data_IF_659704027235
#
_entry.id   IF_659704027235
#
_cell.length_a   1.000
_cell.length_b   1.000
_cell.length_c   1.000
_cell.angle_alpha   90.00
_cell.angle_beta   90.00
_cell.angle_gamma   90.00
#
_symmetry.space_group_name_H-M   'P 1'
#
loop_
_entity.id
_entity.type
_entity.pdbx_description
1 polymer ?
#
# COMPACT_ATOMS: atom_id res chain seq x y z
N UNK A 1 2.01 -27.98 31.97
CA UNK A 1 2.51 -29.59 33.01
C UNK A 1 3.44 -28.97 34.12
N UNK A 2 2.86 -29.74 35.12
CA UNK A 2 3.33 -29.62 36.36
C UNK A 2 4.30 -30.83 36.87
N UNK A 3 5.28 -30.53 37.73
CA UNK A 3 6.35 -31.50 37.86
C UNK A 3 5.67 -32.71 38.57
N UNK A 4 4.60 -32.60 39.32
CA UNK A 4 3.61 -33.81 39.41
C UNK A 4 2.96 -34.69 38.55
N UNK A 5 2.87 -33.97 37.35
CA UNK A 5 2.09 -34.44 35.95
C UNK A 5 3.14 -35.45 35.27
N UNK A 6 4.58 -35.00 35.47
CA UNK A 6 5.75 -35.43 34.75
C UNK A 6 6.13 -36.67 35.12
N UNK A 7 6.04 -36.74 36.71
CA UNK A 7 6.50 -37.90 37.49
C UNK A 7 5.65 -39.09 37.26
N UNK A 8 4.49 -38.92 37.21
CA UNK A 8 3.42 -39.93 36.76
C UNK A 8 3.08 -40.61 35.49
N UNK A 9 3.88 -40.01 34.37
CA UNK A 9 4.35 -40.29 32.66
C UNK A 9 4.47 -41.82 33.19
N UNK A 10 3.57 -42.61 32.39
CA UNK A 10 4.24 -44.23 32.25
C UNK A 10 5.30 -44.84 31.05
N UNK A 11 6.42 -44.68 31.54
CA UNK A 11 7.63 -45.12 30.81
C UNK A 11 6.98 -46.57 29.58
N UNK A 12 6.67 -47.86 30.77
CA UNK A 12 6.54 -48.61 30.74
C UNK A 12 4.94 -49.36 30.79
N UNK A 13 4.74 -50.23 30.34
CA UNK A 13 3.75 -51.01 30.61
C UNK A 13 4.08 -53.10 30.33
N UNK A 14 3.43 -54.18 30.98
CA UNK A 14 3.73 -54.98 30.67
C UNK A 14 2.30 -55.59 30.73
N UNK A 15 2.47 -56.82 29.81
CA UNK A 15 1.36 -57.73 29.86
C UNK A 15 0.59 -58.30 30.94
N UNK A 16 1.22 -58.41 31.96
CA UNK A 16 0.83 -58.75 33.36
C UNK A 16 0.21 -57.49 33.96
N UNK A 17 0.21 -56.45 33.96
CA UNK A 17 -0.13 -55.16 34.45
C UNK A 17 0.91 -54.42 35.45
N UNK A 18 2.11 -54.82 35.34
CA UNK A 18 2.70 -53.83 35.69
C UNK A 18 3.03 -52.72 35.16
N UNK A 19 3.13 -51.87 36.05
CA UNK A 19 3.56 -49.84 35.30
C UNK A 19 4.46 -49.55 35.85
N UNK A 20 5.41 -49.14 34.73
CA UNK A 20 6.81 -48.78 35.27
C UNK A 20 6.60 -47.04 35.09
N UNK A 21 6.49 -46.00 36.01
CA UNK A 21 6.39 -44.43 35.85
C UNK A 21 7.70 -44.07 36.00
N UNK A 22 7.86 -42.24 35.37
CA UNK A 22 9.20 -42.03 35.33
C UNK A 22 9.88 -41.69 36.74
N UNK A 23 8.98 -40.99 37.61
CA UNK A 23 9.19 -41.21 39.09
C UNK A 23 9.87 -42.93 39.86
N UNK A 24 9.46 -44.07 38.77
CA UNK A 24 10.31 -45.65 39.59
C UNK A 24 11.78 -44.94 38.64
N UNK A 25 11.99 -44.52 37.86
CA UNK A 25 13.45 -44.56 37.44
C UNK A 25 13.99 -43.42 36.97
N UNK A 26 13.46 -42.07 37.46
CA UNK A 26 14.16 -40.97 37.41
C UNK A 26 13.62 -39.83 38.77
N UNK A 27 14.87 -38.81 38.82
CA UNK A 27 13.77 -37.91 39.69
C UNK A 27 13.45 -36.71 38.54
N UNK A 28 12.12 -36.28 39.25
CA UNK A 28 11.62 -34.95 38.10
C UNK A 28 11.85 -33.24 39.28
N UNK A 29 12.57 -32.89 39.08
CA UNK A 29 12.21 -31.56 39.63
C UNK A 29 12.09 -30.32 38.46
N UNK A 30 11.50 -29.35 39.23
CA UNK A 30 11.31 -28.47 38.26
C UNK A 30 11.96 -26.96 39.13
N UNK A 31 13.28 -27.39 38.06
CA UNK A 31 14.54 -25.90 38.60
C UNK A 31 14.34 -24.43 36.98
N UNK A 32 14.88 -23.44 37.65
CA UNK A 32 15.28 -22.18 37.09
C UNK A 32 16.45 -22.93 36.03
N UNK A 33 16.52 -22.86 34.65
CA UNK A 33 17.21 -22.88 33.60
C UNK A 33 18.76 -22.79 34.20
N UNK A 34 20.05 -23.99 34.26
CA UNK A 34 20.88 -23.30 34.46
C UNK A 34 21.64 -22.17 33.74
N UNK A 35 21.30 -21.84 32.61
CA UNK A 35 22.28 -21.18 31.76
C UNK A 35 21.21 -19.84 32.10
N UNK A 36 22.50 -18.93 32.84
CA UNK A 36 21.61 -17.77 32.94
C UNK A 36 21.91 -16.77 32.18
N UNK A 37 20.67 -16.56 31.19
CA UNK A 37 20.51 -15.51 30.22
C UNK A 37 20.65 -14.14 30.93
N UNK A 38 21.90 -13.07 31.05
CA UNK A 38 22.18 -12.47 31.51
C UNK A 38 21.79 -11.03 30.53
N UNK A 39 20.92 -10.30 30.59
CA UNK A 39 20.67 -8.98 29.90
C UNK A 39 20.96 -8.32 30.78
N UNK A 40 21.57 -6.74 30.08
CA UNK A 40 22.32 -5.70 30.53
C UNK A 40 21.75 -4.65 29.35
N UNK A 41 21.49 -3.64 30.17
CA UNK A 41 21.28 -2.18 29.29
C UNK A 41 21.85 -1.26 30.21
N UNK A 42 22.57 -0.34 28.88
CA UNK A 42 23.30 0.90 29.47
C UNK A 42 24.39 0.43 30.66
N UNK A 43 24.97 -0.91 30.86
CA UNK A 43 26.16 -1.60 31.31
C UNK A 43 25.70 -2.21 32.53
N UNK A 44 24.14 -2.05 33.08
CA UNK A 44 23.68 -2.20 34.44
C UNK A 44 22.43 -3.63 33.85
N UNK A 45 22.73 -4.76 35.33
CA UNK A 45 21.95 -5.36 34.95
C UNK A 45 20.48 -5.40 34.71
N UNK A 46 19.66 -6.08 33.56
CA UNK A 46 18.20 -5.96 33.31
C UNK A 46 17.59 -7.51 33.32
N UNK A 47 16.19 -7.14 33.14
CA UNK A 47 15.25 -8.04 32.56
C UNK A 47 14.48 -7.63 32.11
N UNK A 48 14.51 -8.12 31.05
CA UNK A 48 13.21 -7.96 29.56
C UNK A 48 11.82 -8.67 29.90
N UNK A 49 10.64 -7.66 29.35
CA UNK A 49 9.63 -8.03 29.32
C UNK A 49 9.33 -7.90 27.90
N UNK A 50 8.70 -8.60 27.51
CA UNK A 50 8.39 -8.66 26.19
C UNK A 50 6.34 -8.73 26.44
N UNK A 51 5.76 -7.22 25.97
CA UNK A 51 4.42 -7.67 26.38
C UNK A 51 3.75 -7.60 24.95
N UNK A 52 3.11 -8.67 24.21
CA UNK A 52 2.21 -9.21 23.08
C UNK A 52 0.50 -8.59 23.40
N UNK A 53 0.28 -8.60 22.48
CA UNK A 53 -1.14 -7.95 21.86
C UNK A 53 -1.97 -9.09 21.43
N UNK A 54 -3.22 -9.30 21.79
CA UNK A 54 -3.78 -10.47 21.20
C UNK A 54 -4.45 -9.77 19.91
N UNK A 55 -4.80 -10.46 18.80
CA UNK A 55 -5.26 -9.84 17.50
C UNK A 55 -6.54 -9.13 17.59
N UNK A 56 -7.63 -8.81 18.65
CA UNK A 56 -8.89 -7.92 19.22
C UNK A 56 -8.30 -6.89 19.36
N UNK A 57 -7.20 -6.69 20.60
CA UNK A 57 -7.05 -5.92 21.43
C UNK A 57 -6.00 -4.46 20.07
N UNK A 58 -6.43 -3.58 21.04
CA UNK A 58 -5.67 -2.21 20.14
C UNK A 58 -4.28 -2.25 20.61
N UNK A 59 -3.29 -1.84 20.04
CA UNK A 59 -2.01 -1.75 19.86
C UNK A 59 -1.82 -0.05 20.83
N UNK A 60 -2.39 0.44 20.03
CA UNK A 60 -1.89 2.18 20.15
C UNK A 60 -2.86 2.22 21.78
N UNK A 61 -3.84 1.91 22.04
CA UNK A 61 -5.10 1.65 23.88
C UNK A 61 -3.29 0.86 24.35
N UNK A 62 -3.25 0.08 24.15
CA UNK A 62 -2.59 -1.13 25.85
C UNK A 62 -0.52 -0.18 25.55
N UNK A 63 -0.19 0.49 24.03
CA UNK A 63 1.04 1.38 24.11
C UNK A 63 0.90 2.63 25.23
N UNK A 64 -0.17 2.99 24.68
CA UNK A 64 -0.44 3.93 25.93
C UNK A 64 -0.93 3.75 27.43
N UNK A 65 -1.57 2.83 27.40
CA UNK A 65 -1.63 2.43 29.03
C UNK A 65 -0.38 2.32 29.80
N UNK A 66 0.45 1.50 28.85
CA UNK A 66 2.00 1.06 29.50
C UNK A 66 3.08 2.44 29.05
N UNK A 67 3.07 3.12 28.76
CA UNK A 67 4.01 3.85 28.97
C UNK A 67 3.00 4.96 30.07
N UNK A 68 1.79 5.61 30.29
CA UNK A 68 1.55 5.78 31.41
C UNK A 68 2.16 5.32 32.62
N UNK A 69 1.84 4.32 32.93
CA UNK A 69 2.33 3.10 33.92
C UNK A 69 3.79 2.91 34.24
N UNK A 70 4.65 2.93 32.69
CA UNK A 70 6.17 3.01 33.22
C UNK A 70 6.63 4.39 33.49
N UNK A 71 5.82 5.86 33.34
CA UNK A 71 6.16 6.73 34.15
C UNK A 71 5.86 6.78 35.43
N UNK A 72 4.48 6.94 35.62
CA UNK A 72 3.87 6.62 37.25
C UNK A 72 5.31 5.05 38.29
N UNK A 73 5.70 4.10 37.54
CA UNK A 73 6.64 3.43 38.19
C UNK A 73 7.42 3.82 38.41
N UNK A 74 8.69 4.61 37.41
CA UNK A 74 9.62 5.43 37.20
C UNK A 74 9.71 6.51 38.37
N UNK A 75 8.33 6.94 38.35
CA UNK A 75 7.97 8.37 39.52
C UNK A 75 8.43 8.03 40.90
N UNK A 76 8.25 6.60 41.09
CA UNK A 76 7.55 6.27 42.32
C UNK A 76 8.61 5.29 43.07
N UNK A 77 9.90 4.98 42.05
CA UNK A 77 10.67 3.76 42.29
C UNK A 77 11.93 4.25 42.26
N UNK A 78 12.72 4.56 42.52
CA UNK A 78 14.33 5.18 42.89
C UNK A 78 15.32 3.99 42.28
N UNK A 79 14.98 2.38 42.86
CA UNK A 79 16.17 1.24 42.65
C UNK A 79 16.12 1.02 41.42
N UNK A 80 14.54 1.53 41.01
CA UNK A 80 14.67 0.06 39.35
C UNK A 80 13.85 0.90 38.61
N UNK A 81 14.13 1.17 37.18
CA UNK A 81 13.87 1.79 35.77
C UNK A 81 13.16 1.14 34.93
N UNK A 82 12.39 1.24 34.66
CA UNK A 82 11.43 0.69 33.47
C UNK A 82 11.68 1.77 31.91
N UNK A 83 12.75 0.83 30.97
CA UNK A 83 13.35 1.46 30.02
C UNK A 83 12.59 0.61 28.42
N UNK A 84 11.40 1.61 28.14
CA UNK A 84 11.06 0.96 26.68
C UNK A 84 12.49 0.60 25.43
N UNK A 85 12.76 -0.17 25.13
CA UNK A 85 13.45 -0.43 24.35
C UNK A 85 13.35 -0.65 22.72
N UNK A 86 11.82 -0.72 22.63
CA UNK A 86 11.27 -1.12 21.82
C UNK A 86 9.80 -0.82 21.61
N UNK A 87 9.52 -0.35 20.57
CA UNK A 87 7.11 -0.06 20.37
C UNK A 87 7.01 -0.05 19.47
N UNK A 88 6.67 -1.21 19.26
CA UNK A 88 5.65 -1.45 17.58
C UNK A 88 4.70 -0.19 17.47
N UNK A 89 4.29 0.42 18.22
CA UNK A 89 2.95 1.62 18.03
C UNK A 89 4.09 2.69 17.00
N UNK A 90 5.37 2.97 17.46
CA UNK A 90 6.03 4.01 17.06
C UNK A 90 6.26 3.92 15.62
N UNK A 91 6.70 2.50 15.41
CA UNK A 91 6.69 2.23 13.67
C UNK A 91 5.37 2.36 12.74
N UNK A 92 4.20 1.86 13.42
CA UNK A 92 2.87 2.20 12.80
C UNK A 92 2.82 3.59 12.57
N UNK A 93 2.62 4.25 13.82
CA UNK A 93 3.01 5.62 13.68
C UNK A 93 3.67 6.44 12.01
N UNK A 94 4.77 6.11 12.52
CA UNK A 94 5.45 6.58 11.46
C UNK A 94 5.45 6.10 10.05
N UNK A 95 4.14 4.63 10.01
CA UNK A 95 3.92 4.27 8.36
C UNK A 95 2.88 5.04 8.24
N UNK A 96 2.05 5.37 9.13
CA UNK A 96 0.82 6.33 8.96
C UNK A 96 1.25 7.34 8.27
N UNK A 97 1.86 8.29 8.91
CA UNK A 97 2.45 9.45 8.79
C UNK A 97 2.82 9.52 7.17
N UNK A 98 3.68 8.44 6.96
CA UNK A 98 4.68 8.00 5.79
C UNK A 98 3.69 7.95 4.60
N UNK A 99 2.40 7.21 4.90
CA UNK A 99 1.30 6.84 3.99
C UNK A 99 0.14 8.19 3.83
N UNK A 100 0.27 9.52 4.69
CA UNK A 100 -0.28 10.60 4.45
C UNK A 100 0.42 11.65 4.12
N UNK A 101 2.06 11.50 4.14
CA UNK A 101 2.93 12.49 3.25
C UNK A 101 2.65 11.59 1.61
N UNK A 102 2.65 10.93 1.31
CA UNK A 102 2.72 10.50 -0.42
C UNK A 102 1.32 10.30 -0.54
N UNK A 103 0.31 10.38 -0.10
CA UNK A 103 -1.15 10.57 -0.40
C UNK A 103 -1.06 12.11 -1.06
N UNK A 104 -0.35 13.22 -0.01
CA UNK A 104 -0.63 14.74 -0.20
C UNK A 104 0.14 14.99 -0.99
N UNK A 105 1.55 14.78 -1.24
CA UNK A 105 2.46 14.99 -1.93
C UNK A 105 2.01 14.34 -3.38
N UNK A 106 1.73 13.07 -3.59
CA UNK A 106 1.44 12.27 -5.11
C UNK A 106 -0.08 13.04 -5.28
N UNK A 107 -1.21 13.63 -4.43
CA UNK A 107 -1.98 14.24 -4.66
C UNK A 107 -2.07 15.71 -5.39
N UNK A 108 -0.69 16.83 -4.81
CA UNK A 108 -0.50 18.07 -5.03
C UNK A 108 0.68 17.91 -6.53
N UNK A 109 1.24 16.62 -6.82
CA UNK A 109 2.02 16.49 -7.72
C UNK A 109 0.93 15.74 -9.07
N UNK A 110 0.23 15.45 -8.95
CA UNK A 110 -0.92 15.26 -10.03
C UNK A 110 -1.65 16.46 -10.19
N UNK A 111 -2.22 17.33 -9.69
CA UNK A 111 -2.80 18.47 -9.57
C UNK A 111 -2.20 19.31 -10.30
N UNK A 112 -0.94 19.61 -9.87
CA UNK A 112 0.39 20.34 -10.80
C UNK A 112 0.58 20.08 -11.98
N UNK A 113 1.26 18.07 -12.61
CA UNK A 113 1.74 17.88 -13.26
C UNK A 113 0.24 17.89 -14.36
N UNK A 114 -0.90 17.78 -14.11
CA UNK A 114 -2.31 17.74 -14.74
C UNK A 114 -2.66 18.54 -15.07
N UNK A 115 -2.42 20.05 -13.88
CA UNK A 115 -2.89 21.18 -14.35
C UNK A 115 -2.21 21.59 -15.31
N UNK A 116 -0.94 21.67 -15.56
CA UNK A 116 -0.04 22.22 -16.71
C UNK A 116 -0.70 21.49 -18.07
N UNK A 117 -1.37 19.99 -17.91
CA UNK A 117 -1.04 19.92 -19.62
C UNK A 117 -2.96 19.77 -19.77
N UNK A 118 -4.00 19.69 -18.78
CA UNK A 118 -5.25 20.01 -19.06
C UNK A 118 -5.45 21.07 -17.81
N UNK A 119 -7.02 21.14 -17.90
CA UNK A 119 -7.70 22.46 -17.05
C UNK A 119 -7.34 21.76 -15.33
N UNK A 120 -7.26 23.22 -14.58
CA UNK A 120 -7.37 23.11 -13.03
C UNK A 120 -8.57 22.03 -12.24
N UNK A 121 -9.58 22.10 -13.17
CA UNK A 121 -10.66 21.35 -12.80
C UNK A 121 -10.74 20.20 -13.24
N UNK A 122 -10.54 19.82 -14.28
CA UNK A 122 -10.15 18.32 -14.83
C UNK A 122 -9.44 17.71 -13.94
N UNK A 123 -7.88 18.14 -13.77
CA UNK A 123 -7.01 17.73 -12.59
C UNK A 123 -7.55 17.25 -10.79
N UNK A 124 -8.09 17.93 -10.95
CA UNK A 124 -9.30 18.02 -9.24
C UNK A 124 -9.71 16.77 -9.53
N UNK A 125 -10.90 16.94 -10.54
CA UNK A 125 -11.59 15.59 -10.50
C UNK A 125 -10.82 14.55 -10.50
N UNK A 126 -9.46 13.87 -11.39
CA UNK A 126 -8.07 12.95 -11.22
C UNK A 126 -7.90 12.55 -9.71
N UNK A 127 -7.65 13.67 -9.38
CA UNK A 127 -6.99 13.90 -7.89
C UNK A 127 -7.68 13.51 -7.11
N UNK A 128 -9.40 13.56 -6.99
CA UNK A 128 -10.01 12.65 -6.35
C UNK A 128 -10.43 11.19 -5.98
N UNK A 129 -10.25 10.88 -7.45
CA UNK A 129 -9.98 9.13 -7.37
C UNK A 129 -9.48 8.57 -6.69
N UNK A 130 -8.36 9.36 -5.82
CA UNK A 130 -7.27 8.74 -5.07
C UNK A 130 -8.00 8.52 -3.40
N UNK A 131 -8.81 9.38 -3.08
CA UNK A 131 -9.50 9.44 -2.14
C UNK A 131 -10.59 8.54 -2.20
N UNK A 132 -11.42 8.53 -3.02
CA UNK A 132 -11.91 8.03 -3.22
C UNK A 132 -12.10 6.24 -3.25
N UNK A 133 -10.56 5.58 -3.53
CA UNK A 133 -10.37 4.50 -3.95
C UNK A 133 -10.05 4.29 -2.52
N UNK A 134 -9.55 5.21 -1.93
CA UNK A 134 -8.59 4.89 -0.37
C UNK A 134 -10.09 4.17 0.53
N UNK A 135 -11.18 5.47 0.77
CA UNK A 135 -12.11 5.33 1.22
C UNK A 135 -12.74 3.81 0.97
N UNK A 136 -13.02 3.50 0.10
CA UNK A 136 -13.80 2.32 -0.89
C UNK A 136 -13.17 1.29 -0.14
N UNK A 137 -11.21 0.86 -0.62
CA UNK A 137 -10.86 -0.02 -0.17
C UNK A 137 -11.15 0.29 1.51
N UNK A 138 -11.09 1.09 2.40
CA UNK A 138 -10.73 0.80 3.85
C UNK A 138 -12.53 0.15 4.35
N UNK A 139 -13.41 0.95 3.39
CA UNK A 139 -14.93 0.44 4.31
C UNK A 139 -15.20 -0.87 3.63
N UNK A 140 -14.57 -2.08 2.86
CA UNK A 140 -13.96 -3.33 2.18
C UNK A 140 -13.72 -3.84 3.33
N UNK A 141 -12.67 -3.29 3.96
CA UNK A 141 -11.49 -3.78 4.99
C UNK A 141 -11.91 -4.02 5.83
N UNK A 142 -12.36 -2.63 6.41
CA UNK A 142 -13.58 -2.75 7.73
C UNK A 142 -14.29 -4.31 7.52
N UNK A 143 -15.33 -4.38 6.53
CA UNK A 143 -16.13 -5.33 6.68
C UNK A 143 -15.35 -6.95 6.56
N UNK A 144 -14.76 -6.85 5.99
CA UNK A 144 -13.58 -7.79 6.06
C UNK A 144 -13.04 -8.93 7.09
N UNK A 145 -12.67 -7.32 7.78
CA UNK A 145 -11.77 -7.99 9.27
C UNK A 145 -10.67 -7.53 9.14
N UNK A 146 -10.31 -6.90 8.02
CA UNK A 146 -8.57 -6.94 7.71
C UNK A 146 -8.32 -5.37 8.86
N UNK A 147 -7.07 -5.61 9.33
CA UNK A 147 -6.71 -5.48 10.36
C UNK A 147 -5.65 -4.24 9.59
N UNK A 148 -5.80 -2.58 10.07
CA UNK A 148 -4.22 -1.57 9.62
C UNK A 148 -3.23 -1.85 10.28
N UNK A 149 -2.09 -2.70 9.60
CA UNK A 149 -0.90 -2.85 10.63
C UNK A 149 0.14 -2.78 9.47
N UNK A 150 1.54 -3.29 9.38
CA UNK A 150 2.71 -3.03 8.67
C UNK A 150 2.75 -2.96 7.47
N UNK A 151 2.20 -4.13 7.19
CA UNK A 151 2.23 -4.75 5.87
C UNK A 151 0.75 -4.35 4.72
N UNK A 152 0.03 -4.45 5.56
CA UNK A 152 -1.14 -3.59 4.81
C UNK A 152 -1.13 -1.80 4.67
N UNK A 153 -0.31 -1.49 5.21
CA UNK A 153 0.09 -0.19 5.31
C UNK A 153 1.37 -0.02 3.68
N UNK A 154 2.15 -0.98 3.85
CA UNK A 154 2.82 -1.03 2.91
C UNK A 154 2.22 -1.42 1.88
N UNK A 155 1.42 -2.17 1.37
CA UNK A 155 0.20 -2.49 0.62
C UNK A 155 -0.42 -1.25 -0.12
N UNK A 156 -0.92 -0.24 1.19
CA UNK A 156 -1.61 1.10 0.74
C UNK A 156 -0.41 2.09 0.20
N UNK A 157 0.70 2.28 1.08
CA UNK A 157 1.21 2.95 0.15
C UNK A 157 2.16 3.26 -1.39
N UNK A 158 2.29 1.28 -1.11
CA UNK A 158 2.62 1.16 -2.97
C UNK A 158 1.22 1.39 -4.16
N UNK A 159 0.23 1.11 -3.54
CA UNK A 159 -1.03 1.09 -4.34
C UNK A 159 -0.75 2.68 -5.00
N UNK A 160 -0.56 3.61 -3.86
CA UNK A 160 -0.97 5.38 -4.01
C UNK A 160 -0.66 5.87 -6.05
N UNK A 161 0.38 5.26 -6.10
CA UNK A 161 1.40 5.35 -7.44
C UNK A 161 0.74 4.61 -8.62
N UNK A 162 0.02 3.39 -8.30
CA UNK A 162 -0.42 3.28 -9.31
C UNK A 162 -2.39 3.57 -9.29
N UNK A 163 -2.89 3.86 -8.49
CA UNK A 163 -4.26 4.53 -8.72
C UNK A 163 -4.58 5.68 -9.45
N UNK A 164 -3.34 6.56 -9.80
CA UNK A 164 -3.75 7.65 -10.18
C UNK A 164 -3.33 7.15 -12.46
N UNK A 165 -3.02 6.68 -12.66
CA UNK A 165 -2.38 6.56 -14.12
C UNK A 165 -3.54 6.13 -14.43
N UNK A 166 -4.69 5.45 -14.14
CA UNK A 166 -5.65 4.86 -15.17
C UNK A 166 -6.85 5.90 -15.00
N UNK A 167 -6.76 6.94 -14.10
CA UNK A 167 -7.64 8.28 -13.93
C UNK A 167 -7.32 8.93 -15.38
N UNK A 168 -5.91 9.35 -15.22
CA UNK A 168 -5.23 10.46 -15.87
C UNK A 168 -5.59 9.70 -17.51
N UNK A 169 -5.09 9.06 -17.70
CA UNK A 169 -5.11 7.98 -19.19
C UNK A 169 -6.78 8.32 -19.63
N UNK A 170 -7.73 8.05 -19.08
CA UNK A 170 -9.50 8.23 -19.14
C UNK A 170 -9.82 9.80 -19.28
N UNK A 171 -9.07 10.42 -18.38
CA UNK A 171 -9.16 12.08 -18.86
C UNK A 171 -8.52 12.95 -19.48
N UNK A 172 -7.69 12.41 -19.71
CA UNK A 172 -7.13 12.73 -21.01
C UNK A 172 -7.62 12.36 -22.33
N UNK A 173 -7.99 11.57 -22.38
CA UNK A 173 -8.64 10.83 -23.99
C UNK A 173 -9.81 11.37 -23.80
N UNK A 174 -11.07 11.97 -22.92
CA UNK A 174 -12.33 12.39 -22.82
C UNK A 174 -12.05 14.35 -23.40
N UNK A 175 -10.97 14.34 -22.96
CA UNK A 175 -10.03 15.71 -23.09
C UNK A 175 -9.85 16.16 -24.39
N UNK A 176 -9.25 15.05 -24.80
CA UNK A 176 -8.71 15.03 -26.62
C UNK A 176 -10.18 14.97 -27.22
N UNK A 177 -11.17 14.03 -26.85
CA UNK A 177 -12.32 14.07 -27.30
C UNK A 177 -12.88 15.32 -27.75
N UNK A 178 -13.31 16.10 -26.33
CA UNK A 178 -13.28 17.43 -26.74
C UNK A 178 -13.08 18.46 -27.01
N UNK A 179 -11.10 18.60 -27.31
CA UNK A 179 -10.46 19.28 -27.93
C UNK A 179 -11.21 18.97 -29.63
N UNK A 180 -11.67 17.91 -29.94
CA UNK A 180 -12.01 17.62 -31.56
C UNK A 180 -13.25 18.15 -31.92
N UNK A 181 -13.98 18.79 -30.60
CA UNK A 181 -15.20 19.50 -31.31
C UNK A 181 -16.49 18.61 -30.37
N UNK A 182 -16.07 17.88 -29.85
CA UNK A 182 -17.46 16.43 -29.23
C UNK A 182 -17.65 17.59 -28.21
N UNK A 183 -19.50 17.33 -27.74
CA UNK A 183 -19.99 17.93 -26.69
C UNK A 183 -19.50 16.87 -25.23
N UNK A 184 -19.42 17.83 -24.56
CA UNK A 184 -18.99 17.25 -23.33
C UNK A 184 -19.19 15.80 -22.96
N UNK A 185 -20.90 15.53 -22.69
CA UNK A 185 -21.09 14.25 -22.80
C UNK A 185 -21.24 13.00 -23.80
N UNK A 186 -21.07 13.41 -25.08
CA UNK A 186 -20.24 12.81 -25.90
C UNK A 186 -18.99 12.54 -26.17
N UNK A 187 -17.95 13.44 -25.55
CA UNK A 187 -16.86 13.30 -25.42
C UNK A 187 -16.24 12.39 -24.18
N UNK A 188 -16.78 12.61 -22.74
CA UNK A 188 -17.01 11.68 -22.01
C UNK A 188 -16.98 10.17 -22.39
N UNK A 189 -18.50 10.03 -23.15
CA UNK A 189 -18.82 8.64 -23.27
C UNK A 189 -18.05 7.44 -24.61
N UNK A 190 -17.37 8.91 -25.59
CA UNK A 190 -16.56 8.00 -26.81
C UNK A 190 -15.31 7.94 -25.95
N UNK A 191 -14.45 8.93 -25.34
CA UNK A 191 -13.47 9.19 -24.89
C UNK A 191 -12.79 8.10 -23.83
N UNK A 192 -13.83 7.52 -22.85
CA UNK A 192 -14.08 6.63 -21.58
C UNK A 192 -13.92 5.16 -22.72
N UNK A 193 -15.03 4.79 -23.29
CA UNK A 193 -14.96 3.77 -24.03
C UNK A 193 -13.95 3.22 -24.78
N UNK A 194 -13.12 4.14 -25.59
CA UNK A 194 -12.02 3.72 -26.37
C UNK A 194 -10.61 3.16 -25.66
N UNK A 195 -10.64 3.71 -24.32
CA UNK A 195 -9.56 3.21 -23.29
C UNK A 195 -10.08 2.60 -22.13
N UNK A 196 -11.27 1.31 -22.34
CA UNK A 196 -12.04 1.01 -20.68
C UNK A 196 -10.76 -0.41 -21.76
N UNK A 197 -10.98 -1.19 -22.52
CA UNK A 197 -9.76 -2.36 -22.65
C UNK A 197 -8.59 -1.91 -22.18
N UNK A 198 -7.47 -0.79 -23.07
CA UNK A 198 -6.61 -1.32 -22.11
C UNK A 198 -6.12 -1.00 -20.71
N UNK A 199 -7.01 -0.20 -20.39
CA UNK A 199 -6.76 0.03 -18.73
C UNK A 199 -7.06 -0.61 -18.04
N UNK A 200 -8.73 -1.87 -18.39
CA UNK A 200 -9.04 -3.15 -18.08
C UNK A 200 -8.04 -3.76 -17.82
N UNK A 201 -7.50 -4.04 -19.02
CA UNK A 201 -6.44 -4.96 -19.07
C UNK A 201 -5.08 -4.54 -17.71
N UNK A 202 -4.72 -4.10 -18.24
CA UNK A 202 -3.86 -3.20 -17.03
C UNK A 202 -4.00 -3.77 -15.79
N UNK A 203 -5.09 -3.23 -15.27
CA UNK A 203 -5.02 -3.37 -14.07
C UNK A 203 -6.00 -4.39 -13.38
N UNK A 204 -6.64 -5.78 -14.56
CA UNK A 204 -6.09 -7.11 -14.08
C UNK A 204 -5.25 -7.62 -14.03
N UNK A 205 -4.12 -7.33 -14.94
CA UNK A 205 -3.34 -7.85 -14.84
C UNK A 205 -2.38 -7.30 -13.33
N UNK A 206 -2.47 -6.61 -13.32
CA UNK A 206 -1.65 -6.13 -11.83
C UNK A 206 -2.74 -6.93 -10.31
N UNK A 207 -4.10 -6.39 -10.87
CA UNK A 207 -4.87 -7.60 -9.43
C UNK A 207 -4.37 -9.31 -10.08
N UNK A 208 -4.18 -9.60 -10.82
CA UNK A 208 -3.89 -11.08 -11.04
C UNK A 208 -2.62 -11.39 -10.52
N UNK A 209 -1.49 -10.39 -10.54
CA UNK A 209 -0.21 -10.39 -9.97
C UNK A 209 -0.40 -10.41 -8.42
N UNK A 210 -1.23 -9.87 -7.90
CA UNK A 210 -1.19 -9.30 -6.94
C UNK A 210 -2.51 -10.59 -5.92
N UNK A 211 -2.87 -11.22 -6.85
CA UNK A 211 -4.40 -12.29 -6.37
C UNK A 211 -3.16 -13.55 -5.74
N UNK A 212 -1.93 -13.87 -6.34
CA UNK A 212 -1.07 -14.51 -6.34
C UNK A 212 -0.79 -15.04 -4.42
N UNK A 213 -0.73 -13.65 -4.23
CA UNK A 213 0.02 -13.28 -2.50
C UNK A 213 -1.42 -14.18 -1.55
N UNK A 214 -3.02 -13.76 -1.94
CA UNK A 214 -3.84 -14.58 -1.75
C UNK A 214 -3.77 -15.93 -0.76
N UNK A 215 -3.38 -16.91 -2.00
CA UNK A 215 -3.05 -18.17 -1.73
C UNK A 215 -1.62 -18.64 -1.00
N UNK A 216 -0.86 -17.65 -0.63
CA UNK A 216 0.67 -17.91 0.19
C UNK A 216 0.19 -18.31 1.51
N UNK A 217 0.56 -19.49 1.84
CA UNK A 217 0.10 -19.57 3.70
C UNK A 217 0.66 -19.74 4.19
N UNK A 218 0.85 -20.12 5.76
CA UNK A 218 2.07 -20.54 6.55
C UNK A 218 2.72 -19.23 7.02
N UNK A 219 4.00 -18.85 7.41
CA UNK A 219 4.43 -17.55 8.10
C UNK A 219 3.90 -16.17 7.09
N UNK A 220 3.99 -16.69 5.62
CA UNK A 220 3.71 -15.56 5.00
C UNK A 220 2.50 -14.95 4.85
N UNK A 221 1.10 -15.45 5.93
CA UNK A 221 -0.37 -14.98 5.77
C UNK A 221 -0.53 -13.49 6.00
N UNK A 222 0.17 -12.80 6.51
CA UNK A 222 0.38 -11.29 6.89
C UNK A 222 0.59 -10.68 5.11
N UNK A 223 0.99 -11.60 4.50
CA UNK A 223 1.04 -10.67 3.03
C UNK A 223 -0.42 -10.87 2.24
N UNK A 224 -1.90 -11.24 2.89
CA UNK A 224 -2.44 -11.21 2.37
C UNK A 224 -3.90 -9.76 2.34
N UNK A 225 -3.32 -9.80 3.68
CA UNK A 225 -4.09 -8.56 3.91
C UNK A 225 -3.13 -7.15 3.01
N UNK A 226 -1.71 -7.20 2.51
CA UNK A 226 -1.07 -6.32 1.57
C UNK A 226 -1.93 -6.91 0.43
N UNK A 227 -2.24 -7.52 0.06
CA UNK A 227 -2.67 -8.10 -1.29
C UNK A 227 -3.79 -7.78 -1.25
N UNK A 228 -5.07 -7.82 -0.26
CA UNK A 228 -6.11 -7.39 -0.33
C UNK A 228 -5.99 -5.94 -0.47
N UNK A 229 -5.65 -5.57 0.13
CA UNK A 229 -5.57 -3.88 -0.07
C UNK A 229 -5.24 -3.05 -0.72
N UNK A 230 -4.19 -3.42 -1.73
CA UNK A 230 -3.68 -3.38 -2.94
C UNK A 230 -5.21 -3.68 -4.04
N UNK A 231 -5.73 -5.06 -4.20
CA UNK A 231 -6.70 -5.30 -5.29
C UNK A 231 -7.89 -4.61 -4.67
N UNK A 232 -8.37 -4.28 -3.40
CA UNK A 232 -9.37 -3.74 -3.13
C UNK A 232 -9.39 -2.12 -3.64
N UNK A 233 -8.37 -1.49 -3.24
CA UNK A 233 -7.87 0.00 -3.54
C UNK A 233 -7.98 0.31 -5.70
N UNK A 234 -7.62 -0.76 -6.21
CA UNK A 234 -7.56 -0.96 -7.65
C UNK A 234 -8.92 -1.48 -8.11
N UNK A 235 -9.81 -2.17 -7.70
CA UNK A 235 -11.07 -2.43 -8.06
C UNK A 235 -11.49 -0.81 -7.73
N UNK A 236 -11.72 -0.44 -6.82
CA UNK A 236 -12.83 0.86 -6.48
C UNK A 236 -11.79 1.93 -7.64
N UNK A 237 -10.14 2.24 -8.03
CA UNK A 237 -10.05 2.63 -8.76
C UNK A 237 -10.77 2.82 -10.18
N UNK A 238 -11.49 1.65 -10.57
CA UNK A 238 -12.06 1.05 -11.67
C UNK A 238 -13.44 1.88 -11.60
N UNK A 239 -13.78 1.60 -10.92
CA UNK A 239 -15.23 2.11 -10.47
C UNK A 239 -15.30 3.27 -10.67
N UNK A 240 -14.37 4.42 -9.93
CA UNK A 240 -13.78 5.93 -10.04
C UNK A 240 -13.86 6.28 -11.37
N UNK A 241 -13.06 5.54 -12.27
CA UNK A 241 -12.13 5.81 -13.10
C UNK A 241 -13.63 5.81 -14.69
N UNK A 242 -14.46 4.44 -14.51
CA UNK A 242 -15.45 4.09 -15.43
C UNK A 242 -16.52 4.87 -15.65
N UNK A 243 -16.64 5.18 -14.55
CA UNK A 243 -18.50 5.31 -13.92
C UNK A 243 -18.27 6.81 -13.59
N UNK A 244 -17.59 7.32 -12.25
CA UNK A 244 -17.43 8.59 -11.22
C UNK A 244 -16.82 9.41 -12.53
N UNK A 245 -15.40 9.60 -12.75
CA UNK A 245 -14.80 10.21 -13.13
C UNK A 245 -15.91 10.58 -14.61
N UNK A 246 -15.93 10.53 -15.43
CA UNK A 246 -16.75 10.46 -16.77
C UNK A 246 -17.98 10.95 -16.29
N UNK A 247 -19.09 10.60 -15.78
CA UNK A 247 -19.96 11.91 -15.04
C UNK A 247 -19.79 12.43 -14.43
N UNK A 248 -18.58 12.62 -13.87
CA UNK A 248 -18.34 14.50 -13.37
C UNK A 248 -17.75 15.23 -14.81
N UNK A 249 -16.73 14.62 -15.37
CA UNK A 249 -16.15 14.86 -16.64
C UNK A 249 -17.00 15.37 -18.04
N UNK A 250 -18.50 14.98 -18.21
CA UNK A 250 -19.68 14.78 -18.56
C UNK A 250 -20.37 16.83 -18.93
N UNK A 251 -20.02 17.53 -17.94
CA UNK A 251 -20.61 18.82 -17.20
C UNK A 251 -19.57 19.99 -17.96
N UNK A 252 -20.05 20.21 -18.84
CA UNK A 252 -19.58 21.83 -19.69
C UNK A 252 -18.90 22.69 -18.90
N UNK A 253 -18.69 22.68 -17.65
CA UNK A 253 -18.36 23.59 -16.76
C UNK A 253 -16.87 23.32 -16.30
N UNK A 254 -16.49 21.96 -16.66
CA UNK A 254 -15.26 21.32 -16.14
C UNK A 254 -14.37 21.53 -17.34
N UNK A 255 -14.84 22.19 -18.73
CA UNK A 255 -13.74 22.58 -19.75
C UNK A 255 -13.86 24.23 -20.52
N UNK A 256 -14.71 24.73 -19.21
CA UNK A 256 -14.45 26.12 -19.56
C UNK A 256 -13.04 27.03 -18.87
N UNK A 257 -12.41 26.94 -20.26
CA UNK A 257 -10.59 28.16 -19.97
C UNK A 257 -11.09 28.65 -19.19
N UNK A 258 -10.03 29.53 -17.86
CA UNK A 258 -9.76 29.92 -16.98
C UNK A 258 -8.59 31.03 -18.02
N UNK A 259 -9.74 32.20 -17.74
CA UNK A 259 -9.27 33.38 -19.04
C UNK A 259 -8.06 34.03 -17.74
N UNK A 260 -7.20 34.38 -18.22
CA UNK A 260 -6.40 35.04 -17.36
C UNK A 260 -5.90 35.11 -15.89
N UNK A 261 -4.92 33.82 -15.94
CA UNK A 261 -4.45 33.72 -14.69
C UNK A 261 -2.56 33.95 -14.84
N UNK A 262 -1.96 34.27 -14.58
CA UNK A 262 -0.42 33.96 -14.50
C UNK A 262 0.15 32.30 -14.72
N UNK A 263 -0.89 31.84 -14.50
CA UNK A 263 -0.73 30.06 -15.19
C UNK A 263 -1.13 29.79 -16.42
N UNK A 264 -1.81 30.67 -17.04
CA UNK A 264 -2.68 30.04 -18.65
C UNK A 264 -0.80 30.85 -19.31
N UNK A 265 -0.22 32.00 -19.14
CA UNK A 265 0.76 32.30 -19.54
C UNK A 265 2.34 31.09 -19.30
N UNK A 266 2.37 30.57 -18.31
CA UNK A 266 3.13 29.48 -18.19
C UNK A 266 2.66 28.17 -19.03
N UNK A 267 1.38 27.46 -19.00
CA UNK A 267 0.92 26.96 -19.75
C UNK A 267 1.20 26.69 -21.13
N UNK A 268 1.30 28.09 -21.89
CA UNK A 268 1.40 28.39 -23.34
C UNK A 268 2.93 27.96 -23.29
N UNK A 269 3.44 28.38 -22.64
CA UNK A 269 5.10 28.34 -22.40
C UNK A 269 5.30 26.51 -23.04
N UNK A 270 4.47 26.13 -21.75
CA UNK A 270 4.57 24.48 -21.89
C UNK A 270 4.10 23.59 -23.17
N UNK A 271 3.12 24.33 -23.43
CA UNK A 271 2.16 23.64 -24.68
C UNK A 271 3.35 23.73 -25.72
N UNK A 272 3.85 25.26 -25.96
CA UNK A 272 4.61 25.79 -27.12
C UNK A 272 6.17 24.19 -27.35
N UNK A 273 6.33 24.10 -25.69
CA UNK A 273 7.92 23.05 -25.46
C UNK A 273 7.45 21.72 -26.04
N UNK A 274 5.93 21.75 -25.55
CA UNK A 274 5.57 19.90 -25.71
C UNK A 274 5.68 19.93 -27.64
N UNK A 275 4.96 20.97 -28.13
CA UNK A 275 4.60 21.04 -29.63
C UNK A 275 6.12 20.20 -30.51
N UNK A 276 7.32 21.41 -30.07
CA UNK A 276 8.35 20.98 -30.33
C UNK A 276 9.16 19.92 -30.01
N UNK A 277 8.84 19.48 -28.83
CA UNK A 277 9.03 18.22 -28.67
C UNK A 277 8.21 17.03 -29.52
N UNK A 278 7.21 17.30 -29.62
CA UNK A 278 6.17 16.20 -30.42
C UNK A 278 6.86 16.32 -31.73
N UNK A 279 6.87 17.19 -32.28
CA UNK A 279 7.71 17.21 -33.96
C UNK A 279 9.05 16.87 -33.90
N UNK A 280 9.79 16.80 -32.95
CA UNK A 280 10.82 16.46 -33.05
C UNK A 280 11.47 14.86 -32.65
N UNK A 281 10.30 14.19 -31.83
CA UNK A 281 10.04 13.32 -32.29
C UNK A 281 9.33 12.33 -33.13
N UNK A 282 8.14 12.67 -33.76
CA UNK A 282 7.68 12.81 -35.37
C UNK A 282 8.78 12.50 -36.21
N UNK A 283 9.62 13.76 -36.38
CA UNK A 283 10.85 13.46 -37.43
C UNK A 283 11.55 12.45 -37.02
N UNK A 284 11.85 12.30 -35.71
CA UNK A 284 12.91 10.85 -35.44
C UNK A 284 12.53 9.84 -35.65
N UNK A 285 11.08 9.39 -35.36
CA UNK A 285 10.19 8.38 -35.71
C UNK A 285 10.11 8.02 -37.13
N UNK A 286 9.94 9.11 -37.99
CA UNK A 286 9.65 9.03 -39.76
C UNK A 286 11.47 8.38 -39.90
N UNK A 287 12.36 9.07 -39.64
CA UNK A 287 13.14 8.48 -40.23
C UNK A 287 13.93 7.04 -39.55
N UNK A 288 13.49 6.61 -38.53
CA UNK A 288 13.20 5.54 -38.03
C UNK A 288 12.13 4.67 -38.68
N UNK A 289 11.34 4.86 -39.16
CA UNK A 289 10.47 3.69 -39.64
C UNK A 289 10.20 3.93 -41.60
N UNK A 290 11.27 4.90 -41.31
CA UNK A 290 11.53 4.89 -43.14
C UNK A 290 12.90 4.25 -43.38
N UNK A 291 13.59 4.05 -42.91
CA UNK A 291 14.91 3.23 -42.90
C UNK A 291 15.33 1.79 -42.27
N UNK A 292 14.53 1.32 -43.29
CA UNK A 292 14.22 -0.46 -43.35
C UNK A 292 15.54 -1.11 -42.55
N UNK A 293 17.17 -0.45 -43.11
CA UNK A 293 17.91 -1.36 -41.83
C UNK A 293 17.82 -1.40 -40.49
N UNK A 294 17.22 -0.53 -39.96
CA UNK A 294 16.84 -0.03 -38.71
C UNK A 294 16.17 -1.09 -38.13
N UNK A 295 14.95 -1.60 -38.50
CA UNK A 295 14.14 -2.54 -38.25
C UNK A 295 14.28 -4.32 -38.07
N UNK A 296 15.64 -4.44 -38.98
CA UNK A 296 15.92 -5.21 -38.79
C UNK A 296 17.42 -5.59 -37.87
N UNK A 297 18.14 -4.46 -37.72
CA UNK A 297 19.16 -4.06 -36.62
C UNK A 297 18.74 -4.01 -35.63
N UNK A 298 18.08 -4.06 -34.91
CA UNK A 298 18.07 -3.01 -33.40
C UNK A 298 16.96 -4.00 -32.78
N UNK A 299 16.70 -4.96 -33.35
CA UNK A 299 16.46 -6.38 -32.33
C UNK A 299 17.51 -6.84 -32.26
N UNK A 300 18.32 -7.15 -32.91
CA UNK A 300 19.53 -8.10 -32.99
C UNK A 300 20.37 -7.42 -32.01
N UNK A 301 20.99 -6.25 -32.33
CA UNK A 301 21.60 -5.17 -30.90
C UNK A 301 20.67 -5.86 -29.36
N UNK A 302 19.37 -5.28 -29.36
CA UNK A 302 18.99 -6.05 -28.30
C UNK A 302 19.25 -7.17 -27.43
N UNK A 303 18.91 -8.07 -28.55
CA UNK A 303 19.16 -9.72 -28.01
C UNK A 303 20.66 -10.42 -28.02
N UNK A 304 21.64 -9.32 -28.09
CA UNK A 304 22.98 -9.55 -28.36
C UNK A 304 24.02 -8.53 -27.11
N UNK A 305 22.88 -7.75 -26.19
CA UNK A 305 23.51 -7.21 -24.74
C UNK A 305 22.49 -8.07 -23.90
#
# INVERSE_FOLDING_TARGET
NTAEEIKNIVIQSNINGGIVRLKDVASVEMKFSEIPIKSYVNGQRSISFIIKKTPDEDLKKIANSLEKYITKFNSENKDFEILTLFQFSDMLDQRIETLSDNLILGLILVLIVLGFFLSFRLSAWVAFGIPFSFIGMISIGILYGMTINMISLFGMILVVGILVDDGIVIAENIYSHFERGKSPMKAALDGTMEVVTPVLTSVLTTVFAFSTLLFVGGEMEMMEEMAFSVIAALLFSLIEAFLILPSHLSNKKVFTKDKNTIFSKIKKNVENFIIKLRDKYNNLNKKFIKNYRYHVRTPIIFISL
#
